data_IF_662894768059
#
_entry.id   IF_662894768059
#
_cell.length_a   1.000
_cell.length_b   1.000
_cell.length_c   1.000
_cell.angle_alpha   90.00
_cell.angle_beta   90.00
_cell.angle_gamma   90.00
#
_symmetry.space_group_name_H-M   'P 1'
#
loop_
_entity.id
_entity.type
_entity.pdbx_description
1 polymer ?
#
# COMPACT_ATOMS: atom_id res chain seq x y z
N UNK A 1 -5.09 -16.35 16.85
CA UNK A 1 -6.15 -15.24 16.85
C UNK A 1 -7.62 -14.85 15.93
N UNK A 2 -7.73 -16.18 14.96
CA UNK A 2 -9.17 -16.47 14.69
C UNK A 2 -10.42 -16.83 15.27
N UNK A 3 -9.64 -17.11 16.41
CA UNK A 3 -10.78 -17.37 17.33
C UNK A 3 -11.03 -16.34 18.89
N UNK A 4 -9.76 -15.72 19.03
CA UNK A 4 -10.21 -14.21 19.36
C UNK A 4 -11.40 -13.35 19.05
N UNK A 5 -10.68 -13.29 17.45
CA UNK A 5 -11.37 -12.37 16.32
C UNK A 5 -13.43 -12.74 16.46
N UNK A 6 -13.58 -14.33 16.34
CA UNK A 6 -14.90 -14.62 16.41
C UNK A 6 -15.11 -14.16 17.67
N UNK A 7 -14.96 -14.55 18.74
CA UNK A 7 -15.76 -14.25 20.23
C UNK A 7 -15.71 -12.91 20.05
N UNK A 8 -15.09 -12.07 19.93
CA UNK A 8 -14.74 -10.40 19.93
C UNK A 8 -16.49 -10.12 19.06
N UNK A 9 -16.25 -10.32 17.81
CA UNK A 9 -17.28 -10.01 16.83
C UNK A 9 -18.80 -10.60 17.05
N UNK A 10 -18.96 -11.58 17.64
CA UNK A 10 -20.01 -12.37 18.48
C UNK A 10 -20.73 -11.49 19.61
N UNK A 11 -20.21 -11.13 20.55
CA UNK A 11 -20.31 -9.97 21.57
C UNK A 11 -20.74 -8.67 21.14
N UNK A 12 -19.92 -8.34 20.00
CA UNK A 12 -20.53 -6.85 19.46
C UNK A 12 -21.84 -7.14 18.67
N UNK A 13 -21.89 -8.26 18.08
CA UNK A 13 -23.25 -8.41 17.35
C UNK A 13 -24.48 -8.92 17.87
N UNK A 14 -24.20 -8.94 19.70
CA UNK A 14 -24.87 -9.20 20.91
C UNK A 14 -25.22 -7.94 21.21
N UNK A 15 -24.20 -6.57 20.96
CA UNK A 15 -24.61 -5.62 21.80
C UNK A 15 -23.66 -5.08 22.87
N UNK A 16 -22.73 -6.27 23.22
CA UNK A 16 -21.90 -6.36 24.67
C UNK A 16 -20.55 -5.69 23.87
N UNK A 17 -20.84 -4.43 23.77
CA UNK A 17 -19.75 -3.88 23.45
C UNK A 17 -18.42 -3.95 24.31
N UNK A 18 -18.58 -3.47 25.36
CA UNK A 18 -17.61 -3.72 26.86
C UNK A 18 -16.65 -4.94 26.66
N UNK A 19 -17.66 -5.96 26.75
CA UNK A 19 -17.13 -7.15 26.74
C UNK A 19 -16.56 -7.33 25.43
N UNK A 20 -16.67 -6.99 24.47
CA UNK A 20 -15.69 -7.75 22.72
C UNK A 20 -14.77 -6.38 22.71
N UNK A 21 -14.93 -5.14 23.40
CA UNK A 21 -14.00 -4.37 23.56
C UNK A 21 -12.47 -5.06 24.55
N UNK A 22 -13.06 -5.97 25.76
CA UNK A 22 -12.17 -6.59 26.63
C UNK A 22 -11.78 -7.92 25.85
N UNK A 23 -12.25 -8.30 24.63
CA UNK A 23 -11.79 -9.82 24.56
C UNK A 23 -10.49 -8.87 23.33
N UNK A 24 -10.66 -7.89 22.59
CA UNK A 24 -9.54 -7.33 21.95
C UNK A 24 -8.32 -7.20 22.70
N UNK A 25 -8.69 -5.99 23.80
CA UNK A 25 -7.42 -6.13 24.92
C UNK A 25 -6.80 -7.21 25.26
N UNK A 26 -7.43 -7.77 25.43
CA UNK A 26 -6.83 -9.40 26.28
C UNK A 26 -6.27 -10.08 25.17
N UNK A 27 -6.69 -9.91 23.93
CA UNK A 27 -5.95 -10.72 23.09
C UNK A 27 -4.45 -10.07 22.50
N UNK A 28 -5.09 -8.76 22.25
CA UNK A 28 -3.44 -7.71 22.41
C UNK A 28 -2.24 -8.14 23.49
N UNK A 29 -2.58 -8.35 24.74
CA UNK A 29 -1.81 -8.11 25.99
C UNK A 29 -1.50 -9.82 25.98
N UNK A 30 -2.33 -10.74 25.22
CA UNK A 30 -1.79 -12.02 25.21
C UNK A 30 -0.82 -12.28 23.95
N UNK A 31 -0.81 -11.82 22.66
CA UNK A 31 0.21 -11.67 21.78
C UNK A 31 1.73 -11.11 22.23
N UNK A 32 1.27 -10.00 23.22
CA UNK A 32 2.45 -8.97 23.07
C UNK A 32 2.27 -7.88 21.79
N UNK A 33 3.48 -7.09 22.18
CA UNK A 33 3.67 -6.28 20.89
C UNK A 33 4.49 -6.62 19.78
N UNK A 34 5.28 -7.72 20.13
CA UNK A 34 6.41 -8.09 18.85
C UNK A 34 5.82 -9.58 18.45
N UNK A 35 4.84 -10.15 19.03
CA UNK A 35 3.61 -10.84 18.04
C UNK A 35 2.50 -10.85 17.84
N UNK A 36 2.46 -9.23 17.54
CA UNK A 36 0.91 -9.30 17.42
C UNK A 36 0.67 -9.82 15.49
N UNK A 37 -0.76 -10.15 15.84
CA UNK A 37 -0.92 -10.38 13.90
C UNK A 37 -2.17 -9.54 13.59
N UNK A 38 -1.56 -8.84 12.00
CA UNK A 38 -2.07 -8.40 11.45
C UNK A 38 -3.90 -7.95 11.73
N UNK A 39 -4.21 -9.31 11.61
CA UNK A 39 -5.75 -9.79 11.03
C UNK A 39 -6.55 -9.30 12.71
N UNK A 40 -5.66 -9.57 13.44
CA UNK A 40 -6.09 -8.86 14.89
C UNK A 40 -5.84 -7.29 14.60
N UNK A 41 -5.35 -6.88 14.47
CA UNK A 41 -5.38 -5.35 14.38
C UNK A 41 -5.84 -4.86 14.05
N UNK A 42 -6.49 -4.96 12.44
CA UNK A 42 -7.29 -4.83 11.37
C UNK A 42 -8.88 -4.95 12.03
N UNK A 43 -8.99 -6.15 12.78
CA UNK A 43 -10.03 -6.19 13.36
C UNK A 43 -10.46 -5.48 14.19
N UNK A 44 -9.42 -5.16 15.42
CA UNK A 44 -9.59 -4.20 16.82
C UNK A 44 -10.05 -3.06 16.26
N UNK A 45 -8.87 -2.71 15.08
CA UNK A 45 -9.27 -0.89 14.41
C UNK A 45 -10.73 -0.50 13.73
N UNK A 46 -10.87 -2.18 12.91
CA UNK A 46 -12.48 -1.96 13.02
C UNK A 46 -13.55 -1.90 13.63
N UNK A 47 -13.29 -2.60 14.59
CA UNK A 47 -14.11 -2.37 15.62
C UNK A 47 -14.20 -1.19 16.30
N UNK A 48 -12.91 -0.69 16.56
CA UNK A 48 -12.66 0.95 16.97
C UNK A 48 -13.54 2.23 16.03
N UNK A 49 -13.40 1.83 14.87
CA UNK A 49 -14.29 2.75 14.19
C UNK A 49 -15.82 2.53 14.06
N UNK A 50 -16.24 1.19 14.37
CA UNK A 50 -17.50 0.93 14.50
C UNK A 50 -18.58 1.78 15.46
N UNK A 51 -17.35 1.67 16.61
CA UNK A 51 -17.55 2.20 18.04
C UNK A 51 -17.56 4.04 17.65
N UNK A 52 -17.07 4.20 16.73
CA UNK A 52 -16.47 6.12 16.55
C UNK A 52 -15.24 6.43 17.21
N UNK A 53 -14.89 5.65 17.71
CA UNK A 53 -13.47 5.89 17.82
C UNK A 53 -12.58 6.13 17.20
N UNK A 54 -12.36 6.96 16.08
CA UNK A 54 -11.76 7.08 15.17
C UNK A 54 -10.14 6.95 15.74
N UNK A 55 -9.97 8.31 16.61
CA UNK A 55 -8.37 8.50 17.31
C UNK A 55 -7.95 7.24 17.59
N UNK A 56 -8.85 6.30 18.22
CA UNK A 56 -7.90 5.17 18.78
C UNK A 56 -8.02 3.86 17.45
N UNK A 57 -8.74 4.04 17.00
CA UNK A 57 -8.31 3.45 15.57
C UNK A 57 -7.28 3.89 14.88
N UNK A 58 -7.10 5.06 14.61
CA UNK A 58 -5.47 5.27 14.12
C UNK A 58 -4.48 4.98 15.11
N UNK A 59 -4.36 5.13 16.35
CA UNK A 59 -3.39 4.54 17.22
C UNK A 59 -2.94 3.13 17.07
N UNK A 60 -4.03 2.38 17.09
CA UNK A 60 -4.15 1.00 16.83
C UNK A 60 -2.80 0.61 15.42
N UNK A 61 -3.39 1.29 14.62
CA UNK A 61 -2.35 1.24 13.33
C UNK A 61 -1.03 1.74 13.71
N UNK A 62 -1.34 3.07 13.84
CA UNK A 62 0.45 3.35 13.78
C UNK A 62 1.15 2.03 14.49
N UNK A 63 0.56 1.84 15.88
CA UNK A 63 1.32 1.18 17.28
C UNK A 63 1.34 -0.37 16.09
N UNK A 64 0.48 -1.03 15.18
CA UNK A 64 0.78 -1.69 14.75
C UNK A 64 2.01 -1.64 13.36
N UNK A 65 1.96 -1.04 13.04
CA UNK A 65 3.09 -0.41 12.21
C UNK A 65 4.68 -0.06 12.54
N UNK A 66 5.02 0.71 13.71
CA UNK A 66 5.99 0.36 14.58
C UNK A 66 6.87 -0.46 15.13
N UNK A 67 5.47 -2.26 15.05
CA UNK A 67 6.32 -3.22 16.16
C UNK A 67 6.07 -4.33 14.77
N UNK A 68 5.42 -4.14 13.84
CA UNK A 68 5.09 -5.33 12.39
C UNK A 68 6.40 -5.29 11.35
N UNK A 69 6.60 -6.71 10.87
CA UNK A 69 7.37 -6.76 9.94
C UNK A 69 7.02 -6.12 8.66
N UNK A 70 8.00 -5.40 7.45
CA UNK A 70 7.59 -4.55 6.65
C UNK A 70 6.46 -5.65 5.68
N UNK A 71 6.47 -6.90 5.88
CA UNK A 71 5.94 -7.43 4.62
C UNK A 71 4.47 -7.55 5.48
N UNK A 72 3.67 -7.73 6.48
CA UNK A 72 2.86 -7.37 7.36
C UNK A 72 2.06 -5.88 7.38
N UNK A 73 3.09 -5.30 7.27
CA UNK A 73 2.61 -3.90 7.39
C UNK A 73 1.39 -3.46 5.87
N UNK A 74 1.43 -4.48 5.03
CA UNK A 74 0.73 -3.69 3.90
C UNK A 74 -0.73 -4.08 3.98
N UNK A 75 -0.84 -4.65 4.78
CA UNK A 75 -2.57 -5.00 4.88
C UNK A 75 -3.20 -4.13 5.65
N UNK A 76 -1.98 -3.55 6.78
CA UNK A 76 -2.45 -2.58 7.79
C UNK A 76 -2.92 -1.15 6.90
N UNK A 77 -1.11 -0.65 5.78
CA UNK A 77 -1.61 0.30 5.02
C UNK A 77 -2.64 0.51 4.61
N UNK A 78 -3.17 -0.91 4.11
CA UNK A 78 -4.36 -0.68 2.94
C UNK A 78 -5.64 -0.58 3.87
N UNK A 79 -6.11 -0.80 5.16
CA UNK A 79 -6.92 -0.40 5.72
C UNK A 79 -6.79 1.08 6.31
N UNK A 80 -5.70 1.28 6.59
CA UNK A 80 -5.57 2.30 7.62
C UNK A 80 -5.75 3.87 5.94
N UNK A 81 -5.52 3.76 5.26
CA UNK A 81 -5.72 4.46 3.73
C UNK A 81 -7.07 4.47 3.70
N UNK A 82 -7.67 3.47 3.91
CA UNK A 82 -9.31 3.30 3.70
C UNK A 82 -9.69 3.88 4.75
N UNK A 83 -9.72 4.21 6.46
CA UNK A 83 -10.00 4.61 7.18
C UNK A 83 -9.78 6.27 7.23
N UNK A 84 -8.50 6.56 6.96
CA UNK A 84 -8.00 7.89 6.50
C UNK A 84 -9.00 8.73 5.43
N UNK A 85 -9.30 7.93 4.41
CA UNK A 85 -9.84 8.31 3.27
C UNK A 85 -11.31 9.04 3.66
N UNK A 86 -12.06 7.70 4.50
CA UNK A 86 -13.46 8.16 5.40
C UNK A 86 -13.66 9.47 6.62
N UNK A 87 -12.47 9.55 7.50
CA UNK A 87 -12.42 9.84 8.59
C UNK A 87 -11.24 10.90 8.96
N UNK A 88 -10.54 11.12 7.83
CA UNK A 88 -9.10 11.62 8.21
C UNK A 88 -9.06 13.06 7.35
N UNK A 89 -8.48 14.13 7.36
CA UNK A 89 -7.53 15.43 7.37
C UNK A 89 -7.51 14.68 5.29
N UNK A 90 -6.89 15.66 4.80
CA UNK A 90 -6.22 15.68 3.43
C UNK A 90 -4.79 15.05 3.90
N UNK A 91 -4.19 15.72 4.90
CA UNK A 91 -2.76 15.80 5.20
C UNK A 91 -2.60 14.14 5.78
N UNK A 92 -3.89 13.87 6.95
CA UNK A 92 -3.65 12.55 7.28
C UNK A 92 -3.71 11.40 6.31
N UNK A 93 -4.35 11.49 5.24
CA UNK A 93 -4.49 10.92 4.25
C UNK A 93 -3.39 10.96 2.88
N UNK A 94 -2.88 11.55 3.26
CA UNK A 94 -1.37 12.02 2.48
C UNK A 94 -0.40 11.47 2.96
N UNK A 95 -0.26 11.90 4.10
CA UNK A 95 0.79 11.11 5.31
C UNK A 95 0.70 9.80 5.00
N UNK A 96 -0.18 8.93 5.66
CA UNK A 96 -0.50 7.49 5.03
C UNK A 96 0.16 6.90 3.73
N UNK A 97 -0.63 7.37 3.10
CA UNK A 97 0.00 6.63 1.27
C UNK A 97 1.00 7.20 1.38
N UNK A 98 1.66 8.13 1.35
CA UNK A 98 3.16 8.36 1.02
C UNK A 98 4.15 7.13 1.78
N UNK A 99 4.21 7.13 3.32
CA UNK A 99 4.67 6.20 4.04
C UNK A 99 4.18 4.98 3.21
N UNK A 100 2.68 4.59 2.82
CA UNK A 100 2.96 3.64 2.46
C UNK A 100 3.31 3.17 1.23
N UNK A 101 3.39 4.09 0.32
CA UNK A 101 4.10 3.61 -1.00
C UNK A 101 5.81 3.83 -1.17
N UNK A 102 6.23 4.07 0.24
CA UNK A 102 7.70 4.46 0.41
C UNK A 102 7.85 2.55 1.17
N UNK A 103 7.15 2.48 1.83
CA UNK A 103 7.59 0.67 2.46
C UNK A 103 7.63 -0.20 1.04
N UNK A 104 6.60 0.29 0.43
CA UNK A 104 6.30 -1.06 -0.41
C UNK A 104 7.36 -0.81 -2.04
N UNK A 105 8.31 -0.06 -1.94
CA UNK A 105 9.48 0.12 -2.99
C UNK A 105 10.31 -0.83 -2.95
N UNK A 106 10.52 -1.52 -1.85
CA UNK A 106 11.70 -2.89 -2.03
C UNK A 106 10.54 -4.27 -1.95
N UNK A 107 8.85 -3.88 -2.27
CA UNK A 107 8.36 -5.06 -2.00
C UNK A 107 8.48 -5.63 -3.55
N UNK A 108 8.70 -7.22 -3.97
CA UNK A 108 8.87 -7.69 -5.04
C UNK A 108 7.34 -7.68 -5.69
N UNK A 109 6.30 -7.67 -5.21
CA UNK A 109 5.28 -7.53 -5.73
C UNK A 109 4.27 -6.14 -5.90
N UNK A 110 4.51 -5.61 -7.12
CA UNK A 110 4.06 -3.93 -7.57
C UNK A 110 2.78 -3.94 -7.96
N UNK A 111 1.95 -4.93 -7.85
CA UNK A 111 0.82 -4.72 -7.98
C UNK A 111 -0.48 -3.96 -6.72
N UNK A 112 0.49 -4.07 -5.34
CA UNK A 112 -0.45 -3.57 -4.51
C UNK A 112 -0.13 -2.37 -4.24
N UNK A 113 1.25 -2.07 -4.71
CA UNK A 113 1.97 -0.12 -4.47
C UNK A 113 1.31 0.19 -5.92
N UNK A 114 0.83 -0.16 -7.06
CA UNK A 114 0.09 0.60 -8.13
C UNK A 114 -1.60 0.53 -7.78
N UNK A 115 -2.33 -0.27 -7.34
CA UNK A 115 -3.42 -0.10 -6.50
C UNK A 115 -3.62 1.24 -5.59
N UNK A 116 -2.65 0.68 -4.30
CA UNK A 116 -2.29 2.14 -4.10
C UNK A 116 -2.56 3.66 -4.86
N UNK A 117 -1.80 4.01 -5.43
CA UNK A 117 -1.80 5.01 -6.07
C UNK A 117 -2.48 5.46 -7.04
N UNK A 118 -3.43 4.27 -7.59
CA UNK A 118 -4.55 4.38 -8.48
C UNK A 118 -5.48 5.04 -7.83
N UNK A 119 -6.10 4.65 -6.66
CA UNK A 119 -6.75 4.59 -5.55
C UNK A 119 -6.41 6.40 -4.97
N UNK A 120 -5.57 6.62 -4.89
CA UNK A 120 -4.97 7.88 -4.23
C UNK A 120 -5.10 9.04 -5.91
N UNK A 121 -5.04 8.57 -7.14
CA UNK A 121 -4.84 9.40 -7.96
C UNK A 121 -6.75 9.59 -8.14
N UNK A 122 -7.33 8.54 -7.88
CA UNK A 122 -9.34 8.67 -7.97
C UNK A 122 -9.50 9.65 -7.07
N UNK A 123 -8.59 9.53 -5.83
CA UNK A 123 -9.00 10.28 -4.38
C UNK A 123 -8.93 11.90 -5.33
N UNK A 124 -7.92 12.20 -5.49
CA UNK A 124 -7.33 13.76 -6.04
C UNK A 124 -7.92 13.73 -6.97
N UNK A 125 -8.32 13.34 -8.14
CA UNK A 125 -9.66 13.45 -9.51
C UNK A 125 -10.31 13.92 -8.56
N UNK A 126 -11.31 13.41 -7.67
CA UNK A 126 -12.44 13.60 -6.82
C UNK A 126 -12.42 15.05 -5.73
N UNK A 127 -11.48 15.39 -5.29
CA UNK A 127 -11.35 15.97 -4.36
C UNK A 127 -10.13 17.14 -4.37
N UNK A 128 -8.81 16.79 -5.05
CA UNK A 128 -8.03 17.80 -5.18
C UNK A 128 -8.08 19.00 -6.21
N UNK A 129 -6.61 19.85 -6.33
CA UNK A 129 -6.36 21.05 -6.93
C UNK A 129 -5.21 20.38 -8.28
N UNK A 130 -5.26 20.93 -9.30
CA UNK A 130 -4.07 20.42 -10.59
C UNK A 130 -3.18 20.33 -9.83
N UNK A 131 -2.35 21.08 -8.84
CA UNK A 131 -0.90 20.53 -8.24
C UNK A 131 -0.58 19.48 -7.81
N UNK A 132 -1.66 18.88 -6.85
CA UNK A 132 -1.96 17.98 -6.25
C UNK A 132 -2.02 16.70 -7.06
N UNK A 133 -2.99 16.95 -8.24
CA UNK A 133 -3.58 15.91 -9.31
C UNK A 133 -1.94 15.71 -10.13
N UNK A 134 -1.22 16.57 -10.25
CA UNK A 134 -0.08 16.84 -11.14
C UNK A 134 1.10 16.14 -10.35
N UNK A 135 1.22 16.08 -8.81
CA UNK A 135 1.92 15.53 -8.00
C UNK A 135 1.95 13.78 -8.15
N UNK A 136 0.23 13.58 -8.14
CA UNK A 136 0.13 12.11 -8.09
C UNK A 136 0.54 11.27 -9.49
N UNK A 137 0.48 12.01 -10.65
CA UNK A 137 0.55 11.83 -12.11
C UNK A 137 2.23 11.42 -11.97
N UNK A 138 3.07 12.16 -11.33
CA UNK A 138 4.62 12.10 -11.71
C UNK A 138 5.16 10.73 -10.46
N UNK A 139 3.58 10.16 -10.30
CA UNK A 139 4.10 8.75 -8.99
C UNK A 139 4.04 7.39 -9.51
N UNK A 140 3.05 7.55 -10.50
CA UNK A 140 2.39 6.37 -11.66
C UNK A 140 3.16 5.70 -12.25
N UNK A 141 3.22 4.66 -12.01
CA UNK A 141 4.37 3.55 -12.81
C UNK A 141 4.32 3.96 -14.42
N UNK A 142 5.05 3.33 -15.14
CA UNK A 142 4.85 2.60 -17.00
C UNK A 142 4.86 0.96 -16.62
N UNK A 143 3.69 0.78 -17.17
CA UNK A 143 3.10 -0.79 -17.96
C UNK A 143 4.13 -0.68 -19.00
N UNK A 144 4.86 -1.75 -18.64
CA UNK A 144 5.68 -2.22 -19.78
C UNK A 144 5.51 -3.63 -19.99
N UNK A 145 5.80 -4.36 -21.66
CA UNK A 145 5.80 -5.55 -21.75
C UNK A 145 6.66 -6.66 -21.74
N UNK A 146 6.70 -8.02 -20.64
CA UNK A 146 8.46 -8.67 -20.60
C UNK A 146 8.21 -9.57 -21.00
N UNK A 147 9.28 -10.37 -21.77
CA UNK A 147 9.00 -12.16 -21.80
C UNK A 147 9.57 -12.71 -20.67
N UNK A 148 9.03 -13.47 -20.18
CA UNK A 148 10.13 -14.90 -19.50
C UNK A 148 10.23 -16.03 -19.98
N UNK A 149 10.81 -17.17 -19.53
CA UNK A 149 11.16 -18.11 -19.82
C UNK A 149 10.28 -19.12 -19.27
N UNK A 150 9.25 -20.05 -19.78
CA UNK A 150 8.60 -20.89 -19.26
C UNK A 150 9.34 -22.38 -19.11
N UNK A 151 9.85 -22.68 -17.91
CA UNK A 151 10.15 -23.92 -17.56
C UNK A 151 9.01 -25.40 -17.24
N UNK A 152 9.21 -26.58 -17.86
CA UNK A 152 8.47 -27.29 -17.35
C UNK A 152 8.76 -28.07 -15.79
N UNK A 153 8.25 -28.43 -14.78
CA UNK A 153 8.12 -29.51 -14.32
C UNK A 153 9.58 -30.53 -14.20
N UNK A 154 9.63 -30.54 -15.68
CA UNK A 154 11.38 -31.22 -15.93
C UNK A 154 12.20 -30.63 -16.04
N UNK A 155 12.20 -29.45 -16.05
CA UNK A 155 13.20 -28.20 -16.11
C UNK A 155 14.00 -27.74 -18.02
N UNK A 156 12.95 -28.39 -18.82
CA UNK A 156 12.95 -28.03 -19.88
C UNK A 156 12.26 -27.00 -20.27
N UNK A 157 12.85 -26.16 -21.61
CA UNK A 157 12.85 -24.69 -22.03
C UNK A 157 10.87 -24.51 -22.67
N UNK A 158 10.08 -24.77 -22.02
CA UNK A 158 8.71 -24.69 -22.66
C UNK A 158 8.12 -23.70 -23.12
N UNK A 159 9.00 -22.51 -23.49
CA UNK A 159 9.29 -21.19 -24.72
C UNK A 159 8.73 -19.65 -23.73
N UNK A 160 8.55 -18.83 -24.60
CA UNK A 160 8.14 -17.37 -23.58
C UNK A 160 6.57 -17.15 -23.58
N UNK A 161 6.39 -16.59 -21.90
CA UNK A 161 5.76 -16.10 -21.52
C UNK A 161 5.39 -14.42 -21.67
N UNK A 162 4.53 -13.87 -22.27
CA UNK A 162 4.48 -12.32 -22.11
C UNK A 162 3.86 -12.14 -20.72
N UNK A 163 4.30 -11.11 -20.30
CA UNK A 163 3.94 -10.78 -18.68
C UNK A 163 3.87 -9.01 -19.08
N UNK A 164 2.90 -8.46 -18.23
CA UNK A 164 3.19 -6.92 -17.90
C UNK A 164 4.14 -6.63 -16.47
N UNK A 165 4.98 -5.62 -16.92
CA UNK A 165 5.82 -5.23 -15.50
C UNK A 165 5.38 -4.07 -15.53
N UNK A 166 5.72 -3.40 -14.02
CA UNK A 166 5.41 -2.04 -13.89
C UNK A 166 6.97 -1.32 -13.65
N UNK A 167 7.37 0.07 -14.08
CA UNK A 167 8.61 0.71 -13.68
C UNK A 167 8.15 1.60 -12.83
N UNK A 168 8.29 2.28 -11.64
CA UNK A 168 7.81 3.32 -10.62
C UNK A 168 9.29 4.31 -11.05
N UNK A 169 8.82 5.67 -10.72
CA UNK A 169 9.57 6.65 -10.46
C UNK A 169 10.75 6.31 -10.31
N UNK A 170 11.83 6.17 -10.08
CA UNK A 170 13.28 6.46 -9.36
C UNK A 170 13.61 4.90 -10.01
N UNK A 171 12.94 3.93 -10.37
CA UNK A 171 13.72 2.40 -10.86
C UNK A 171 14.03 2.11 -12.09
N UNK A 172 13.83 3.19 -13.09
CA UNK A 172 14.61 3.62 -14.49
C UNK A 172 15.64 3.54 -14.02
N UNK A 173 16.48 3.81 -13.20
CA UNK A 173 18.32 3.98 -13.69
C UNK A 173 18.59 2.92 -12.86
N UNK A 174 17.58 1.76 -11.89
CA UNK A 174 18.07 0.38 -12.07
C UNK A 174 18.25 -0.69 -13.46
N UNK A 175 17.48 -0.24 -14.00
CA UNK A 175 17.49 -1.26 -15.46
C UNK A 175 18.11 -0.61 -17.20
N UNK A 176 19.00 -1.45 -17.03
CA UNK A 176 20.38 -0.62 -17.80
C UNK A 176 19.67 0.08 -19.24
N UNK A 177 18.87 -1.27 -19.87
CA UNK A 177 18.69 -1.08 -21.40
C UNK A 177 17.49 0.11 -20.92
N UNK A 178 16.83 0.91 -20.12
CA UNK A 178 15.64 1.78 -19.63
C UNK A 178 16.52 3.23 -19.43
N UNK A 179 17.89 3.29 -19.19
CA UNK A 179 19.01 3.88 -19.02
C UNK A 179 19.48 4.62 -20.06
N UNK A 180 20.31 3.70 -21.11
CA UNK A 180 20.21 4.40 -22.66
C UNK A 180 19.24 5.12 -23.70
N UNK A 181 17.82 4.25 -23.05
CA UNK A 181 16.82 5.22 -23.77
C UNK A 181 16.38 6.52 -23.10
N UNK A 182 16.37 6.89 -21.65
CA UNK A 182 16.33 8.10 -21.44
C UNK A 182 16.98 9.14 -21.71
N UNK A 183 18.33 8.35 -21.89
CA UNK A 183 19.33 9.39 -22.29
C UNK A 183 19.27 9.34 -23.31
N UNK A 184 18.81 9.17 -24.90
CA UNK A 184 18.40 9.12 -26.08
C UNK A 184 17.36 9.99 -26.05
N UNK A 185 16.37 9.85 -25.36
CA UNK A 185 15.59 10.78 -25.33
C UNK A 185 15.83 12.53 -24.37
N UNK A 186 17.01 12.39 -23.59
CA UNK A 186 17.15 13.31 -23.14
C UNK A 186 18.64 14.05 -24.24
N UNK A 187 19.25 13.35 -25.05
CA UNK A 187 20.05 13.98 -25.61
C UNK A 187 19.46 14.47 -27.18
N UNK A 188 18.08 13.91 -27.19
CA UNK A 188 17.35 14.36 -28.76
C UNK A 188 16.33 15.60 -27.89
N UNK A 189 15.91 15.87 -26.69
CA UNK A 189 15.40 17.10 -26.10
C UNK A 189 16.83 18.22 -25.94
N UNK A 190 18.16 17.97 -25.69
CA UNK A 190 18.68 19.04 -25.75
C UNK A 190 19.13 19.15 -27.11
N UNK A 191 19.27 18.76 -28.39
CA UNK A 191 19.29 18.62 -29.78
C UNK A 191 18.35 19.83 -30.58
N UNK A 192 16.89 19.58 -29.80
CA UNK A 192 15.74 19.96 -30.10
C UNK A 192 15.66 21.78 -29.53
N UNK A 193 16.34 21.85 -28.23
CA UNK A 193 16.62 23.16 -27.09
C UNK A 193 17.67 23.84 -28.24
N UNK A 194 18.77 22.85 -28.48
CA UNK A 194 19.71 23.71 -28.92
C UNK A 194 19.13 24.43 -30.34
N UNK A 195 18.76 24.15 -31.15
CA UNK A 195 17.99 24.34 -32.13
C UNK A 195 16.94 25.46 -32.72
N UNK A 196 16.28 25.37 -31.44
CA UNK A 196 15.40 26.95 -31.25
C UNK A 196 15.70 27.74 -30.59
N UNK A 197 17.97 28.21 -30.00
CA UNK A 197 17.81 29.34 -29.67
C UNK A 197 19.17 29.78 -30.93
#
# INVERSE_FOLDING_TARGET
>A
VKNWIKYAKFEEKNSYISSARRVYERAVEFFGEDNIDERLVVAFAKFKEGQKEHERARLIYKCALDHLPNDSCQEIYKHYTVHEKKFGSRAAIEDVIVKSNNAMKSAEEKEERLMLLESWQEFEADNGDEETRKHVDKLMPQKIKKRRKIQTEDGSDAGWEEYHDYIFPGEEASQPNLKLLAMAKKWKQQMEDDEES
#
